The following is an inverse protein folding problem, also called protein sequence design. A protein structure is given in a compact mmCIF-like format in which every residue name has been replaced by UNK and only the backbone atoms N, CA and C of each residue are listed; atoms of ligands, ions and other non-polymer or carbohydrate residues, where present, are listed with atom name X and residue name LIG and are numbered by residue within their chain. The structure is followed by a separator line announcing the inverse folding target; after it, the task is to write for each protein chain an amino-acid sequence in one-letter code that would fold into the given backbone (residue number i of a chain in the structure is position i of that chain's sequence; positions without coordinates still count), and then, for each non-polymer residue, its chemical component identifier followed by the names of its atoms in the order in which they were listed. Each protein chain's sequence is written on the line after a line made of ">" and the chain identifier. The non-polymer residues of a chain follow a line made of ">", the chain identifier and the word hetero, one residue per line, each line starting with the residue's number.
data_IF_509953118315
#
_entry.id   IF_509953118315
#
_cell.length_a   1.000
_cell.length_b   1.000
_cell.length_c   1.000
_cell.angle_alpha   90.00
_cell.angle_beta   90.00
_cell.angle_gamma   90.00
#
_symmetry.space_group_name_H-M   'P 1'
#
loop_
_entity.id
_entity.type
_entity.pdbx_description
1 polymer ?
#
# COMPACT_ATOMS: atom_id res chain seq x y z
N UNK A 1 -18.68 -66.94 37.38
CA UNK A 1 -18.09 -68.71 37.46
C UNK A 1 -19.49 -69.23 37.72
N UNK A 2 -19.04 -70.35 38.17
CA UNK A 2 -20.33 -71.79 38.25
C UNK A 2 -19.85 -72.09 38.88
N UNK A 3 -20.59 -72.04 40.28
CA UNK A 3 -19.88 -72.71 41.35
C UNK A 3 -21.02 -74.18 41.14
N UNK A 4 -20.49 -75.53 41.38
CA UNK A 4 -21.53 -77.00 41.54
C UNK A 4 -20.94 -77.23 43.13
N UNK A 5 -21.95 -78.39 43.83
CA UNK A 5 -21.80 -79.01 44.46
C UNK A 5 -20.73 -80.50 44.10
N UNK A 6 -20.75 -81.66 44.98
CA UNK A 6 -20.46 -82.80 44.38
C UNK A 6 -21.36 -83.67 44.79
N UNK A 7 -22.63 -83.43 45.00
CA UNK A 7 -23.68 -84.45 44.66
C UNK A 7 -24.27 -84.83 43.62
N UNK A 8 -24.77 -86.42 43.61
CA UNK A 8 -25.79 -86.76 42.20
C UNK A 8 -27.17 -86.61 42.94
N UNK A 9 -27.81 -86.24 41.87
CA UNK A 9 -27.44 -85.26 40.64
C UNK A 9 -26.83 -84.26 41.26
N UNK A 10 -25.71 -83.43 40.67
CA UNK A 10 -24.93 -82.18 41.00
C UNK A 10 -25.88 -80.98 40.50
N UNK A 11 -25.92 -79.77 42.17
CA UNK A 11 -26.64 -79.02 42.00
C UNK A 11 -25.57 -77.71 41.56
N UNK A 12 -25.58 -76.93 40.57
CA UNK A 12 -24.92 -75.53 40.09
C UNK A 12 -25.32 -74.59 40.53
N UNK A 13 -24.98 -73.43 41.07
CA UNK A 13 -25.28 -72.31 40.86
C UNK A 13 -24.30 -71.29 39.95
N UNK A 14 -25.05 -70.58 38.86
CA UNK A 14 -23.62 -69.45 38.56
C UNK A 14 -24.20 -67.84 39.53
N UNK A 15 -22.76 -67.31 39.39
CA UNK A 15 -22.56 -65.95 40.09
C UNK A 15 -22.04 -64.73 38.92
N UNK A 16 -22.83 -64.05 38.27
CA UNK A 16 -21.69 -63.10 37.89
C UNK A 16 -21.08 -62.01 38.68
N UNK A 17 -19.77 -61.70 37.99
CA UNK A 17 -19.45 -60.98 39.44
C UNK A 17 -19.00 -59.42 38.02
N UNK A 18 -19.64 -58.50 38.51
CA UNK A 18 -19.28 -57.26 37.39
C UNK A 18 -17.86 -56.67 37.76
N UNK A 19 -16.94 -56.80 37.04
CA UNK A 19 -15.84 -55.76 37.36
C UNK A 19 -15.68 -54.75 36.64
N UNK A 20 -16.18 -53.62 38.00
CA UNK A 20 -16.33 -52.06 37.16
C UNK A 20 -14.71 -51.98 36.48
N UNK A 21 -14.46 -51.41 35.79
CA UNK A 21 -13.19 -50.42 35.49
C UNK A 21 -13.62 -49.21 35.14
N UNK A 22 -13.03 -48.46 35.82
CA UNK A 22 -13.05 -46.91 35.72
C UNK A 22 -12.13 -46.58 34.91
N UNK A 23 -12.71 -45.85 33.72
CA UNK A 23 -11.47 -45.16 33.35
C UNK A 23 -10.30 -44.23 33.79
N UNK A 24 -9.19 -43.88 33.70
CA UNK A 24 -8.34 -43.04 33.83
C UNK A 24 -8.08 -42.45 32.83
N UNK A 25 -8.57 -40.68 33.64
CA UNK A 25 -8.04 -39.70 32.94
C UNK A 25 -6.59 -38.62 33.27
N UNK A 26 -5.93 -38.69 33.09
CA UNK A 26 -4.71 -37.74 33.86
C UNK A 26 -3.85 -36.93 32.78
N UNK A 27 -5.24 -35.63 32.99
CA UNK A 27 -4.40 -34.20 32.67
C UNK A 27 -3.48 -33.69 33.02
N UNK A 28 -2.37 -33.35 32.51
CA UNK A 28 -0.91 -32.40 32.96
C UNK A 28 -0.87 -30.81 33.17
N UNK A 29 -0.71 -30.17 33.74
CA UNK A 29 -0.33 -29.03 34.08
C UNK A 29 0.73 -28.20 32.59
N UNK A 30 0.13 -27.65 32.17
CA UNK A 30 1.37 -26.66 31.55
C UNK A 30 1.34 -25.13 31.67
N UNK A 31 2.01 -24.69 31.75
CA UNK A 31 2.15 -23.23 31.55
C UNK A 31 3.14 -23.03 30.81
N UNK A 32 3.00 -21.51 29.66
CA UNK A 32 3.11 -20.69 28.55
C UNK A 32 3.17 -19.74 28.54
N UNK A 33 4.38 -18.83 28.06
CA UNK A 33 4.56 -17.58 27.82
C UNK A 33 4.01 -17.51 26.24
N UNK A 34 3.07 -16.52 25.99
CA UNK A 34 3.61 -15.70 25.01
C UNK A 34 3.38 -14.45 24.66
N UNK A 35 3.68 -13.69 24.00
CA UNK A 35 4.04 -12.56 23.30
C UNK A 35 2.52 -11.72 22.65
N UNK A 36 2.57 -10.77 23.42
CA UNK A 36 1.05 -9.52 23.10
C UNK A 36 1.21 -9.48 21.93
N UNK A 37 1.90 -9.57 20.97
CA UNK A 37 2.22 -9.55 19.31
C UNK A 37 1.26 -10.79 18.70
N UNK A 38 1.04 -11.51 19.68
CA UNK A 38 0.63 -12.73 18.76
C UNK A 38 1.42 -13.51 18.92
N UNK A 39 0.60 -15.32 18.77
CA UNK A 39 1.72 -16.27 18.96
C UNK A 39 0.45 -17.62 19.79
N UNK A 40 1.51 -18.99 19.34
CA UNK A 40 0.62 -19.90 19.35
C UNK A 40 1.72 -21.18 20.57
N UNK A 41 1.11 -22.01 20.81
CA UNK A 41 1.67 -23.03 21.99
C UNK A 41 1.78 -24.34 21.41
N UNK A 42 2.75 -25.40 21.97
CA UNK A 42 2.49 -26.81 21.04
C UNK A 42 1.19 -26.84 21.66
N UNK A 43 0.87 -28.41 21.43
CA UNK A 43 -0.42 -29.05 21.72
C UNK A 43 0.04 -29.22 23.44
N UNK A 44 -1.29 -29.05 23.92
CA UNK A 44 -1.65 -29.24 25.74
C UNK A 44 -1.68 -30.27 25.88
N UNK A 45 -1.68 -31.29 25.36
CA UNK A 45 -1.84 -33.02 25.32
C UNK A 45 -0.93 -33.88 25.09
N UNK A 46 -0.05 -33.22 25.01
CA UNK A 46 1.00 -34.26 24.99
C UNK A 46 2.12 -34.73 25.47
N UNK A 47 1.54 -34.50 26.97
CA UNK A 47 1.87 -35.13 28.17
C UNK A 47 0.75 -35.81 28.83
N UNK A 48 -0.67 -35.35 28.49
CA UNK A 48 -1.88 -35.98 28.77
C UNK A 48 -2.11 -37.88 28.48
N UNK A 49 -2.63 -38.25 29.62
CA UNK A 49 -2.77 -39.34 29.29
C UNK A 49 -4.36 -40.17 29.62
N UNK A 50 -4.88 -40.98 28.61
CA UNK A 50 -6.46 -41.33 28.83
C UNK A 50 -6.09 -43.23 29.09
N UNK A 51 -6.33 -43.68 30.04
CA UNK A 51 -6.19 -45.04 30.53
C UNK A 51 -4.56 -45.49 30.10
N UNK A 52 -4.13 -44.36 30.75
CA UNK A 52 -2.49 -45.16 30.70
C UNK A 52 -1.38 -44.94 29.48
N UNK A 53 -2.36 -44.49 28.94
CA UNK A 53 -2.00 -44.44 26.88
C UNK A 53 -1.83 -43.15 26.45
N UNK A 54 -1.08 -42.03 25.92
CA UNK A 54 -0.77 -41.04 25.52
C UNK A 54 -2.19 -40.58 24.71
N UNK A 55 -2.39 -39.27 25.63
CA UNK A 55 -3.77 -38.72 24.50
C UNK A 55 -3.86 -38.22 23.31
N UNK A 56 -4.62 -39.18 22.36
CA UNK A 56 -4.71 -38.74 20.47
C UNK A 56 -5.76 -37.67 20.59
N UNK A 57 -5.98 -37.03 20.08
CA UNK A 57 -7.21 -36.00 20.23
C UNK A 57 -7.73 -36.12 18.10
N UNK A 58 -6.66 -36.74 18.03
CA UNK A 58 -7.15 -36.96 16.39
C UNK A 58 -8.44 -37.54 16.07
N UNK A 59 -9.11 -37.93 14.86
CA UNK A 59 -10.24 -38.13 14.56
C UNK A 59 -10.60 -39.89 15.07
N UNK A 60 -9.64 -40.66 15.05
CA UNK A 60 -9.03 -41.90 15.20
C UNK A 60 -8.35 -41.91 16.97
N UNK A 61 -7.93 -41.11 17.13
CA UNK A 61 -7.57 -40.91 18.26
C UNK A 61 -7.96 -41.73 20.05
N UNK A 62 -7.77 -41.62 21.30
CA UNK A 62 -8.29 -41.80 21.94
C UNK A 62 -9.19 -41.26 23.15
N UNK A 63 -9.10 -39.60 22.46
CA UNK A 63 -8.95 -38.62 23.49
C UNK A 63 -10.14 -37.33 22.89
N UNK A 64 -10.90 -36.51 23.40
CA UNK A 64 -11.50 -35.47 22.90
C UNK A 64 -11.20 -34.10 23.76
N UNK A 65 -10.67 -33.31 23.89
CA UNK A 65 -10.91 -31.69 24.94
C UNK A 65 -11.75 -30.69 24.21
N UNK A 66 -11.82 -29.89 25.28
CA UNK A 66 -12.49 -28.81 24.64
C UNK A 66 -12.01 -27.43 26.07
N UNK A 67 -12.52 -26.22 25.99
CA UNK A 67 -12.37 -25.51 27.23
C UNK A 67 -13.38 -25.49 27.92
N UNK A 68 -13.22 -24.84 28.88
CA UNK A 68 -14.36 -24.69 30.00
C UNK A 68 -14.12 -23.19 30.17
N UNK A 69 -16.15 -22.93 30.56
CA UNK A 69 -16.51 -21.71 30.61
C UNK A 69 -15.62 -20.54 29.64
N UNK A 70 -15.72 -19.68 29.75
CA UNK A 70 -15.44 -18.29 29.04
C UNK A 70 -14.02 -18.18 29.34
N UNK A 71 -12.80 -18.10 28.21
CA UNK A 71 -11.92 -17.90 28.09
C UNK A 71 -11.62 -16.29 27.67
N UNK A 72 -10.25 -16.06 28.37
CA UNK A 72 -10.01 -14.25 27.63
C UNK A 72 -10.18 -13.96 26.93
N UNK A 73 -10.73 -12.92 26.56
CA UNK A 73 -10.64 -12.35 25.23
C UNK A 73 -8.64 -12.20 24.40
N UNK A 74 -8.79 -12.71 23.25
CA UNK A 74 -8.12 -13.00 22.59
C UNK A 74 -7.34 -14.37 22.47
N UNK A 75 -7.49 -15.11 23.21
CA UNK A 75 -6.99 -16.64 23.74
C UNK A 75 -8.17 -17.70 23.18
N UNK A 76 -7.59 -18.32 22.36
CA UNK A 76 -8.69 -19.60 21.88
C UNK A 76 -7.77 -20.92 21.82
N UNK A 77 -8.64 -22.04 21.93
CA UNK A 77 -8.10 -23.38 21.86
C UNK A 77 -8.30 -24.33 20.65
N UNK A 78 -7.85 -24.54 20.39
CA UNK A 78 -8.14 -25.34 19.04
C UNK A 78 -8.52 -26.90 19.37
N UNK A 79 -9.46 -27.46 19.21
CA UNK A 79 -9.99 -28.81 20.12
C UNK A 79 -9.29 -29.73 19.38
N UNK A 80 -8.94 -29.69 17.74
CA UNK A 80 -8.35 -30.75 16.94
C UNK A 80 -6.94 -31.21 16.66
N UNK A 81 -6.29 -29.45 17.76
CA UNK A 81 -5.24 -29.53 17.48
C UNK A 81 -4.53 -29.56 18.93
N UNK A 82 -5.24 -29.31 19.69
CA UNK A 82 -4.86 -28.80 21.37
C UNK A 82 -3.90 -27.69 21.53
N UNK A 83 -3.59 -26.54 20.29
CA UNK A 83 -3.21 -25.72 20.36
C UNK A 83 -4.03 -24.42 20.81
N UNK A 84 -3.25 -23.67 21.91
CA UNK A 84 -3.73 -22.24 22.33
C UNK A 84 -2.70 -21.44 21.57
N UNK A 85 -3.58 -20.14 21.08
CA UNK A 85 -3.03 -18.98 20.19
C UNK A 85 -3.88 -17.80 21.24
N UNK A 86 -2.39 -17.03 21.11
CA UNK A 86 -3.02 -15.89 21.35
C UNK A 86 -2.99 -14.90 19.90
N UNK A 87 -4.37 -14.24 20.39
CA UNK A 87 -4.05 -12.67 19.02
C UNK A 87 -3.26 -11.66 19.10
N UNK A 88 -2.77 -11.25 17.67
CA UNK A 88 -1.96 -9.91 17.85
C UNK A 88 -3.05 -8.93 18.86
N UNK A 89 -2.13 -7.90 19.85
CA UNK A 89 -2.94 -7.22 20.66
C UNK A 89 -3.71 -7.55 21.86
N UNK A 90 -3.34 -8.94 22.34
CA UNK A 90 -3.80 -9.57 23.45
C UNK A 90 -3.55 -8.81 24.97
N UNK A 91 -4.15 -8.40 25.49
CA UNK A 91 -3.68 -8.13 26.89
C UNK A 91 -2.49 -8.52 28.21
N UNK A 92 -1.45 -7.73 28.11
CA UNK A 92 -0.60 -8.89 28.71
C UNK A 92 -1.04 -8.84 30.11
N UNK A 93 -0.83 -9.86 30.36
CA UNK A 93 -0.86 -10.93 32.14
C UNK A 93 -0.94 -12.32 32.08
N UNK A 94 -1.56 -12.68 33.38
CA UNK A 94 -1.38 -14.16 33.50
C UNK A 94 -2.96 -14.76 33.75
N UNK A 95 -2.88 -15.29 32.64
CA UNK A 95 -4.77 -15.77 32.78
C UNK A 95 -4.35 -17.66 33.01
N UNK A 96 -5.31 -18.08 33.64
CA UNK A 96 -5.76 -19.90 34.13
C UNK A 96 -7.16 -19.47 32.92
N UNK A 97 -6.61 -20.90 32.01
CA UNK A 97 -7.29 -21.50 31.44
C UNK A 97 -7.59 -22.72 31.57
N UNK A 98 -9.12 -23.42 31.81
CA UNK A 98 -9.33 -24.53 32.43
C UNK A 98 -9.78 -25.18 31.16
N UNK A 99 -9.21 -26.58 30.62
CA UNK A 99 -9.99 -27.49 29.75
C UNK A 99 -10.35 -28.80 30.25
N UNK A 100 -10.94 -29.49 29.39
CA UNK A 100 -11.55 -30.65 29.86
C UNK A 100 -10.64 -31.67 28.83
N UNK A 101 -10.33 -32.66 28.94
CA UNK A 101 -10.14 -34.06 28.76
C UNK A 101 -10.43 -35.05 28.67
N UNK A 102 -11.35 -35.51 27.90
CA UNK A 102 -12.41 -36.59 27.66
C UNK A 102 -11.77 -38.41 26.95
N UNK A 103 -12.14 -39.31 27.54
CA UNK A 103 -12.10 -40.44 26.68
C UNK A 103 -13.07 -40.52 25.77
N UNK A 104 -13.15 -41.26 24.59
CA UNK A 104 -14.12 -41.71 23.79
C UNK A 104 -15.22 -42.96 24.18
N UNK A 105 -14.96 -43.02 25.35
CA UNK A 105 -16.20 -44.45 25.92
C UNK A 105 -17.55 -44.16 25.77
N UNK A 106 -18.25 -45.12 26.01
CA UNK A 106 -19.95 -44.55 26.51
C UNK A 106 -20.09 -45.65 27.84
N UNK A 107 -20.21 -45.02 28.72
CA UNK A 107 -20.30 -43.32 29.45
C UNK A 107 -18.73 -42.76 29.02
N UNK A 108 -18.93 -41.43 28.92
CA UNK A 108 -17.61 -40.67 28.49
C UNK A 108 -17.20 -40.89 29.71
N UNK A 109 -16.10 -40.59 30.05
CA UNK A 109 -15.33 -40.35 31.52
C UNK A 109 -14.35 -38.87 31.30
N UNK A 110 -14.28 -38.27 31.84
CA UNK A 110 -13.63 -36.48 31.87
C UNK A 110 -12.95 -36.39 33.18
N UNK A 111 -12.24 -35.25 32.89
CA UNK A 111 -10.99 -34.51 33.95
C UNK A 111 -10.69 -33.21 33.29
N UNK A 112 -10.69 -32.21 34.14
CA UNK A 112 -10.34 -31.03 33.70
C UNK A 112 -8.65 -30.82 34.52
N UNK A 113 -8.23 -29.44 33.74
CA UNK A 113 -7.04 -29.14 33.73
C UNK A 113 -7.01 -27.25 33.69
N UNK A 114 -6.66 -26.97 35.05
CA UNK A 114 -5.78 -25.52 34.42
C UNK A 114 -4.43 -24.83 33.92
N UNK A 115 -4.23 -24.47 33.14
CA UNK A 115 -3.06 -24.21 32.69
C UNK A 115 -3.06 -22.87 32.79
N UNK A 116 -1.67 -22.19 32.75
CA UNK A 116 -1.24 -20.46 33.22
C UNK A 116 -0.84 -19.91 31.86
N UNK A 117 -1.92 -18.79 31.23
CA UNK A 117 -1.40 -18.18 29.95
C UNK A 117 -0.62 -17.44 30.70
N UNK A 118 0.55 -16.61 30.35
CA UNK A 118 1.20 -15.68 30.22
C UNK A 118 1.77 -14.85 29.41
N UNK A 119 0.91 -13.83 29.04
CA UNK A 119 0.89 -12.66 28.40
C UNK A 119 1.74 -12.23 28.30
N UNK A 120 2.98 -11.94 27.40
CA UNK A 120 4.13 -10.80 27.62
C UNK A 120 4.07 -9.59 27.03
N UNK A 121 3.95 -8.24 27.11
CA UNK A 121 4.16 -7.50 26.49
C UNK A 121 5.52 -6.90 26.08
N UNK A 122 5.57 -6.96 24.79
CA UNK A 122 5.96 -6.68 23.49
C UNK A 122 5.34 -5.20 22.44
N UNK A 123 7.18 -4.49 23.03
CA UNK A 123 6.65 -3.21 21.87
C UNK A 123 6.64 -3.69 20.35
N UNK A 124 5.71 -3.24 19.70
CA UNK A 124 5.95 -3.17 18.07
C UNK A 124 5.70 -1.62 17.60
N UNK A 125 6.57 -1.04 17.53
CA UNK A 125 6.03 0.18 17.02
C UNK A 125 5.98 0.51 15.47
N UNK A 126 4.52 0.90 14.86
CA UNK A 126 4.15 1.06 13.76
C UNK A 126 3.93 2.37 13.40
N UNK A 127 3.95 3.06 12.56
CA UNK A 127 3.55 3.94 11.10
C UNK A 127 3.07 4.05 9.94
N UNK A 128 1.88 4.49 9.95
CA UNK A 128 1.45 4.73 8.55
C UNK A 128 1.81 6.19 8.19
N UNK A 129 1.75 6.16 6.80
CA UNK A 129 1.69 7.23 6.00
C UNK A 129 0.74 7.35 4.72
N UNK A 130 -0.10 7.95 4.74
CA UNK A 130 -0.95 8.37 3.53
C UNK A 130 -0.85 9.71 2.89
N UNK A 131 0.02 10.03 1.40
CA UNK A 131 0.30 10.85 0.93
C UNK A 131 -1.22 11.35 -0.08
N UNK A 132 -1.45 12.34 -0.32
CA UNK A 132 -2.15 13.39 -0.94
C UNK A 132 -1.72 14.40 -2.45
N UNK A 133 -1.99 14.06 -3.19
CA UNK A 133 -1.80 15.85 -4.04
C UNK A 133 -3.13 16.46 -4.56
N UNK A 134 -2.82 17.49 -4.89
CA UNK A 134 -3.69 18.10 -5.29
C UNK A 134 -3.52 19.68 -6.10
N UNK A 135 -3.51 19.47 -7.87
CA UNK A 135 -2.94 20.47 -8.64
C UNK A 135 -3.60 21.46 -8.21
N UNK A 136 -3.31 22.56 -8.04
CA UNK A 136 -3.61 23.80 -7.98
C UNK A 136 -3.47 24.41 -9.42
N UNK A 137 -4.86 24.88 -9.88
CA UNK A 137 -5.08 25.53 -11.12
C UNK A 137 -5.39 27.05 -11.30
N UNK A 138 -4.30 27.56 -10.67
CA UNK A 138 -4.21 29.07 -10.56
C UNK A 138 -4.79 30.21 -11.55
N UNK A 139 -4.41 29.63 -12.94
CA UNK A 139 -5.13 30.33 -14.24
C UNK A 139 -6.97 29.76 -14.38
N UNK A 140 -7.35 28.57 -13.82
CA UNK A 140 -8.41 28.79 -14.13
C UNK A 140 -9.26 27.91 -15.58
N UNK A 141 -8.02 27.15 -16.39
CA UNK A 141 -8.21 26.10 -17.64
C UNK A 141 -8.07 25.00 -17.46
N UNK A 142 -7.85 24.28 -15.97
CA UNK A 142 -7.90 23.01 -15.97
C UNK A 142 -6.29 22.35 -16.31
N UNK A 143 -5.72 22.93 -17.28
CA UNK A 143 -4.40 21.90 -17.52
C UNK A 143 -3.14 22.39 -16.83
N UNK A 144 -2.36 21.38 -16.85
CA UNK A 144 -0.80 21.87 -15.93
C UNK A 144 -0.21 22.90 -16.85
N UNK A 145 0.35 24.13 -16.12
CA UNK A 145 1.60 24.84 -16.60
C UNK A 145 2.72 25.19 -15.66
N UNK A 146 4.32 25.45 -16.21
CA UNK A 146 5.13 25.78 -15.44
C UNK A 146 4.34 27.23 -14.80
N UNK A 147 5.16 26.90 -13.41
CA UNK A 147 4.47 28.35 -12.67
C UNK A 147 3.73 27.88 -11.13
N UNK A 148 2.57 27.29 -12.13
CA UNK A 148 1.49 26.36 -11.17
C UNK A 148 1.76 25.47 -9.93
N UNK A 149 1.04 24.97 -9.49
CA UNK A 149 1.57 24.50 -7.91
C UNK A 149 0.88 23.22 -7.79
N UNK A 150 0.95 22.21 -7.50
CA UNK A 150 0.74 21.25 -6.19
C UNK A 150 0.99 20.95 -5.13
N UNK A 151 -0.07 21.21 -3.62
CA UNK A 151 -0.31 20.95 -2.37
C UNK A 151 0.13 19.32 -2.43
N UNK A 152 0.74 19.11 -1.54
CA UNK A 152 0.46 17.85 -0.52
C UNK A 152 0.41 18.02 0.70
N UNK A 153 -0.13 17.06 1.14
CA UNK A 153 -0.95 16.61 2.39
C UNK A 153 -0.47 15.48 2.62
N UNK A 154 -0.13 15.22 3.58
CA UNK A 154 0.17 13.65 4.56
C UNK A 154 -0.49 13.76 5.75
N UNK A 155 -1.05 12.40 5.94
CA UNK A 155 -1.81 11.75 6.94
C UNK A 155 -1.11 10.53 7.68
N UNK A 156 -0.61 11.02 9.08
CA UNK A 156 0.22 10.10 9.85
C UNK A 156 -0.38 9.45 11.03
N UNK A 157 -0.33 8.29 11.21
CA UNK A 157 -1.09 7.28 11.83
C UNK A 157 0.19 6.56 12.53
N UNK A 158 0.18 6.77 13.77
CA UNK A 158 0.63 5.36 14.76
C UNK A 158 -0.22 4.68 15.16
N UNK A 159 0.10 3.10 14.19
CA UNK A 159 -0.86 1.95 13.57
C UNK A 159 0.41 0.86 14.58
N UNK A 160 1.35 1.42 16.12
CA UNK A 160 2.00 0.21 16.69
C UNK A 160 0.98 0.12 17.99
N UNK A 161 1.83 -0.59 19.22
CA UNK A 161 1.19 -0.68 20.71
C UNK A 161 1.85 0.30 21.40
N UNK A 162 2.49 1.53 21.10
CA UNK A 162 4.01 2.06 21.88
C UNK A 162 3.42 3.34 21.08
N UNK A 163 3.77 4.38 22.09
CA UNK A 163 4.01 5.43 21.30
C UNK A 163 5.17 6.21 20.65
N UNK A 164 5.25 7.08 19.77
CA UNK A 164 6.35 7.19 18.97
C UNK A 164 6.44 8.77 19.18
N UNK A 165 8.38 9.12 19.35
CA UNK A 165 8.48 10.06 19.29
C UNK A 165 9.03 10.93 17.86
N UNK A 166 9.63 12.22 17.92
CA UNK A 166 10.32 12.69 16.95
C UNK A 166 10.35 12.60 15.43
N UNK A 167 8.20 12.40 15.38
CA UNK A 167 8.00 11.84 14.04
C UNK A 167 8.21 12.85 13.11
N UNK A 168 8.97 12.21 12.05
CA UNK A 168 9.33 13.23 10.78
C UNK A 168 9.08 13.40 9.67
N UNK A 169 8.38 13.65 8.71
CA UNK A 169 8.21 13.42 7.17
C UNK A 169 9.48 14.07 6.22
N UNK A 170 9.84 13.15 5.68
CA UNK A 170 10.55 13.87 4.59
C UNK A 170 10.67 13.70 3.41
N UNK A 171 10.37 14.26 2.47
CA UNK A 171 9.91 13.98 0.64
C UNK A 171 11.56 14.25 -0.30
N UNK A 172 11.22 12.93 -1.31
CA UNK A 172 12.31 13.06 -1.71
C UNK A 172 12.62 13.57 -2.87
N UNK A 173 11.34 14.34 -3.77
CA UNK A 173 11.30 15.87 -4.64
C UNK A 173 12.00 16.64 -4.68
N UNK A 174 12.93 16.54 -5.83
CA UNK A 174 13.96 17.59 -5.86
C UNK A 174 13.48 18.66 -5.63
N UNK A 175 13.81 19.30 -5.51
CA UNK A 175 12.97 21.61 -4.57
C UNK A 175 11.76 21.71 -3.76
N UNK A 176 11.45 20.46 -3.47
CA UNK A 176 10.32 20.77 -2.77
C UNK A 176 10.56 20.20 -1.31
N UNK A 177 10.06 21.82 -0.52
CA UNK A 177 10.30 21.83 0.81
C UNK A 177 9.03 21.62 1.48
N UNK A 178 9.36 20.13 2.29
CA UNK A 178 8.06 20.11 3.31
C UNK A 178 8.35 20.82 4.97
N UNK A 179 6.69 21.42 4.93
CA UNK A 179 6.75 22.52 6.05
C UNK A 179 5.96 21.75 7.08
N UNK A 180 6.69 22.16 7.94
CA UNK A 180 6.42 21.41 9.58
C UNK A 180 7.45 21.05 10.35
N UNK A 181 7.32 20.69 11.62
CA UNK A 181 7.91 20.59 12.92
C UNK A 181 7.88 18.75 13.15
N UNK A 182 9.39 18.11 13.72
CA UNK A 182 8.66 16.93 13.96
C UNK A 182 7.70 16.78 15.23
N UNK A 183 7.06 16.07 15.00
CA UNK A 183 5.90 15.82 15.85
C UNK A 183 6.51 14.89 17.50
N UNK A 184 6.35 15.86 18.57
CA UNK A 184 7.57 15.48 19.53
C UNK A 184 6.64 13.86 20.33
N UNK A 185 5.20 13.64 19.68
CA UNK A 185 4.74 12.52 20.47
C UNK A 185 3.15 12.60 19.27
N UNK A 186 3.93 10.87 19.20
CA UNK A 186 1.99 10.75 18.63
C UNK A 186 1.72 9.15 19.06
N UNK A 187 0.76 9.35 20.34
CA UNK A 187 0.25 8.60 20.65
C UNK A 187 -0.26 7.14 20.08
N UNK A 188 -0.77 5.69 20.88
CA UNK A 188 -1.23 4.79 19.94
C UNK A 188 -2.98 5.03 19.40
N UNK A 189 -2.70 4.97 18.57
CA UNK A 189 -3.68 4.78 17.44
C UNK A 189 -4.24 6.49 17.26
N UNK A 190 -3.17 7.56 17.54
CA UNK A 190 -3.56 9.08 17.32
C UNK A 190 -3.29 8.85 15.44
N UNK A 191 -3.87 10.22 15.05
CA UNK A 191 -3.74 10.63 14.01
C UNK A 191 -3.50 12.04 13.72
N UNK A 192 -2.29 12.35 13.08
CA UNK A 192 -2.33 13.70 12.40
C UNK A 192 -1.98 13.90 11.04
N UNK A 193 -2.88 15.23 10.83
CA UNK A 193 -3.13 15.42 9.26
C UNK A 193 -2.67 17.05 9.38
N UNK A 194 -2.41 17.82 9.91
CA UNK A 194 -2.02 19.43 10.05
C UNK A 194 -0.63 19.44 10.22
N UNK A 195 0.15 19.07 10.77
CA UNK A 195 1.79 18.86 10.86
C UNK A 195 2.51 19.66 9.92
N UNK A 196 2.00 18.56 8.97
CA UNK A 196 3.04 18.74 7.32
C UNK A 196 2.03 18.68 6.74
N UNK A 197 2.75 19.45 5.36
CA UNK A 197 2.43 19.88 4.33
C UNK A 197 3.70 20.80 3.13
N UNK A 198 3.61 20.27 1.97
CA UNK A 198 4.13 20.62 1.19
C UNK A 198 3.25 21.43 -0.33
N UNK A 199 4.69 22.34 -0.60
CA UNK A 199 4.19 22.99 -1.97
C UNK A 199 5.09 22.65 -3.17
N UNK A 200 5.04 22.34 -4.30
CA UNK A 200 5.69 22.30 -5.31
C UNK A 200 5.24 22.64 -6.36
N UNK A 201 6.45 23.51 -7.04
CA UNK A 201 5.93 24.11 -8.70
C UNK A 201 6.56 23.88 -9.58
N UNK A 202 5.40 23.55 -10.57
CA UNK A 202 5.80 22.67 -11.47
C UNK A 202 6.61 23.76 -12.49
N UNK A 203 7.47 21.93 -13.06
CA UNK A 203 8.38 22.99 -14.29
C UNK A 203 8.04 22.18 -15.57
N UNK A 204 8.49 23.01 -16.45
CA UNK A 204 8.49 22.58 -18.16
C UNK A 204 8.69 20.80 -18.20
N UNK A 205 9.62 20.01 -17.18
CA UNK A 205 9.77 19.46 -17.47
C UNK A 205 8.49 18.09 -17.08
N UNK A 206 8.59 18.93 -15.96
CA UNK A 206 6.79 17.63 -15.62
C UNK A 206 5.57 18.02 -16.35
N UNK A 207 5.38 19.41 -17.06
CA UNK A 207 4.59 19.24 -17.69
C UNK A 207 4.93 18.45 -19.22
N UNK A 208 6.27 17.98 -20.14
CA UNK A 208 6.32 17.50 -20.65
C UNK A 208 6.54 15.60 -20.42
N UNK A 209 6.78 15.42 -19.28
CA UNK A 209 6.78 14.45 -19.08
C UNK A 209 4.95 13.51 -18.97
N UNK A 210 4.18 14.59 -18.71
CA UNK A 210 2.51 14.32 -18.71
C UNK A 210 1.85 14.01 -17.27
N UNK A 211 3.15 13.43 -16.37
CA UNK A 211 2.57 12.75 -14.84
C UNK A 211 3.79 13.14 -14.43
N UNK A 212 3.78 13.58 -12.55
CA UNK A 212 4.48 13.64 -11.59
C UNK A 212 4.30 12.51 -11.14
N UNK A 213 5.28 12.14 -10.42
CA UNK A 213 5.46 11.07 -9.15
C UNK A 213 6.34 11.45 -7.66
N UNK A 214 5.25 11.36 -6.81
CA UNK A 214 6.21 12.38 -5.42
C UNK A 214 5.91 11.22 -4.61
N UNK A 215 7.15 10.97 -4.10
CA UNK A 215 7.89 9.95 -2.61
C UNK A 215 8.00 10.49 -1.51
N UNK A 216 7.21 10.59 -0.39
CA UNK A 216 7.58 10.53 0.77
C UNK A 216 8.10 9.26 1.69
N UNK A 217 8.43 9.62 2.63
CA UNK A 217 9.03 8.73 3.98
C UNK A 217 8.86 9.47 5.27
N UNK A 218 7.59 8.69 6.31
CA UNK A 218 7.83 9.39 7.90
C UNK A 218 8.60 7.91 8.50
N UNK A 219 9.01 8.41 9.56
CA UNK A 219 9.98 8.09 10.32
C UNK A 219 9.41 8.65 11.82
N UNK A 220 10.00 7.33 12.73
CA UNK A 220 9.62 7.85 14.33
C UNK A 220 10.14 6.64 14.78
N UNK A 221 10.60 6.85 16.44
CA UNK A 221 10.88 5.78 17.40
C UNK A 221 9.85 6.01 18.78
N UNK A 222 9.88 4.75 18.75
CA UNK A 222 9.44 4.45 20.54
C UNK A 222 10.83 5.26 21.62
N UNK A 223 9.83 5.32 22.99
CA UNK A 223 10.93 5.84 23.87
C UNK A 223 11.93 4.80 24.27
N UNK A 224 11.75 3.67 23.76
CA UNK A 224 13.69 2.81 23.91
C UNK A 224 14.04 2.88 22.89
N UNK A 225 14.00 3.62 21.46
CA UNK A 225 14.81 4.12 20.67
C UNK A 225 14.48 2.89 19.52
N UNK A 226 13.25 2.55 19.74
CA UNK A 226 12.69 1.01 18.31
C UNK A 226 12.14 1.61 16.89
N UNK A 227 12.86 1.54 15.80
CA UNK A 227 12.10 2.68 15.00
C UNK A 227 11.09 2.26 14.26
N UNK A 228 10.08 3.01 13.68
CA UNK A 228 9.03 2.59 13.18
C UNK A 228 9.00 3.36 11.60
N UNK A 229 9.07 3.43 10.31
CA UNK A 229 9.21 3.92 9.56
C UNK A 229 7.94 3.51 7.94
N UNK A 230 7.54 4.40 7.18
CA UNK A 230 6.67 3.90 5.70
C UNK A 230 7.08 4.94 5.08
N UNK A 231 6.63 4.33 3.70
CA UNK A 231 6.91 5.06 2.55
C UNK A 231 5.35 5.54 1.92
N UNK A 232 5.08 6.83 1.31
CA UNK A 232 3.63 6.78 0.55
C UNK A 232 4.30 7.57 -0.82
N UNK A 233 3.38 6.70 -1.95
CA UNK A 233 3.34 7.52 -3.54
C UNK A 233 2.21 8.02 -3.95
N UNK A 234 2.30 9.22 -4.52
CA UNK A 234 0.82 9.73 -5.29
C UNK A 234 1.40 10.12 -6.65
N UNK A 235 0.66 9.86 -7.49
CA UNK A 235 1.15 10.67 -8.53
C UNK A 235 0.38 11.75 -9.52
N UNK A 236 0.19 12.44 -9.60
CA UNK A 236 -0.39 13.56 -10.41
C UNK A 236 -0.33 13.78 -11.72
N UNK A 237 -1.32 13.42 -11.96
CA UNK A 237 -1.77 13.55 -13.98
C UNK A 237 -1.46 14.94 -14.65
N UNK A 238 -0.49 15.64 -15.24
CA UNK A 238 -0.44 16.47 -15.78
C UNK A 238 -0.93 16.64 -16.64
N UNK A 239 -2.23 17.04 -16.78
CA UNK A 239 -2.92 17.31 -18.36
C UNK A 239 -2.37 18.42 -18.85
N UNK A 240 -1.61 18.16 -20.50
CA UNK A 240 -1.28 19.34 -21.39
C UNK A 240 -2.61 19.52 -22.31
N UNK A 241 -3.26 20.70 -22.37
CA UNK A 241 -4.01 21.03 -23.48
C UNK A 241 -3.16 21.11 -24.61
N UNK A 242 -2.22 20.94 -24.63
CA UNK A 242 -1.46 21.63 -25.48
C UNK A 242 -1.72 23.22 -26.21
N UNK A 243 -1.26 23.88 -24.97
CA UNK A 243 -1.73 25.31 -25.47
C UNK A 243 0.05 26.01 -26.34
N UNK A 244 -0.38 25.15 -27.65
CA UNK A 244 0.25 25.88 -28.51
C UNK A 244 -0.28 27.02 -29.40
N UNK A 245 -0.20 28.13 -29.20
CA UNK A 245 -0.84 29.30 -30.30
C UNK A 245 0.04 29.76 -31.36
N UNK A 246 -0.04 29.54 -32.63
CA UNK A 246 0.07 30.14 -33.58
C UNK A 246 -0.20 31.26 -34.36
N UNK A 247 0.26 32.34 -34.06
CA UNK A 247 0.91 33.90 -34.57
C UNK A 247 0.59 33.85 -35.90
N UNK A 248 -0.59 34.60 -36.78
CA UNK A 248 -0.93 34.70 -37.77
C UNK A 248 -0.20 36.10 -38.95
N UNK A 249 0.91 36.06 -38.07
CA UNK A 249 1.60 37.37 -38.84
C UNK A 249 3.28 37.10 -38.94
N UNK A 250 3.42 36.87 -40.21
CA UNK A 250 5.34 37.13 -40.26
C UNK A 250 5.31 38.49 -41.22
N UNK A 251 6.28 39.24 -40.62
CA UNK A 251 6.89 40.11 -41.27
C UNK A 251 8.51 40.36 -40.90
N UNK A 252 9.26 39.56 -41.43
CA UNK A 252 10.75 39.63 -42.00
C UNK A 252 11.42 40.96 -42.28
N UNK A 253 11.44 41.49 -41.73
CA UNK A 253 11.99 42.91 -41.43
C UNK A 253 13.32 43.24 -40.81
N UNK A 254 13.40 42.49 -39.62
CA UNK A 254 14.07 42.63 -38.75
C UNK A 254 13.91 44.13 -37.54
N UNK A 255 13.14 44.22 -37.79
CA UNK A 255 12.41 45.40 -36.93
C UNK A 255 12.05 44.28 -35.13
N UNK A 256 12.23 43.36 -35.50
CA UNK A 256 12.27 42.59 -33.45
C UNK A 256 10.16 42.20 -33.42
N UNK A 257 9.85 42.62 -34.75
CA UNK A 257 8.21 42.32 -34.66
C UNK A 257 7.77 41.19 -35.69
N UNK A 258 7.35 40.35 -35.32
CA UNK A 258 6.83 39.53 -36.48
C UNK A 258 7.86 38.86 -37.53
N UNK A 259 9.47 38.86 -37.13
CA UNK A 259 10.46 38.58 -38.08
C UNK A 259 10.21 37.25 -38.16
N UNK A 260 9.37 36.01 -37.55
CA UNK A 260 9.39 34.89 -37.72
C UNK A 260 7.84 34.23 -37.11
N UNK A 261 7.34 33.07 -37.53
CA UNK A 261 6.35 32.63 -37.20
C UNK A 261 6.61 32.31 -36.05
N UNK A 262 6.17 33.01 -35.08
CA UNK A 262 6.16 32.39 -33.64
C UNK A 262 4.78 31.73 -32.82
N UNK A 263 5.26 30.80 -32.61
CA UNK A 263 4.48 29.40 -32.60
C UNK A 263 4.46 29.44 -30.59
N UNK A 264 3.61 30.02 -29.71
CA UNK A 264 3.45 29.87 -28.13
C UNK A 264 3.68 28.53 -28.03
N UNK A 265 4.47 28.10 -26.69
CA UNK A 265 4.40 26.74 -26.21
C UNK A 265 5.21 25.71 -26.74
N UNK A 266 5.27 25.94 -28.25
CA UNK A 266 6.65 25.18 -29.07
C UNK A 266 7.63 24.36 -28.20
N UNK A 267 7.84 25.20 -27.30
CA UNK A 267 9.15 24.63 -26.63
C UNK A 267 8.55 23.56 -25.39
N UNK A 268 7.18 23.08 -25.07
CA UNK A 268 7.00 22.38 -24.50
C UNK A 268 7.02 20.75 -25.68
N UNK A 269 6.58 20.92 -26.39
CA UNK A 269 6.73 19.71 -27.44
C UNK A 269 7.70 20.02 -28.81
N UNK A 270 9.58 19.09 -28.34
CA UNK A 270 10.27 19.02 -29.22
C UNK A 270 10.60 18.57 -29.92
N UNK A 271 9.30 17.16 -30.08
CA UNK A 271 8.70 16.46 -30.95
C UNK A 271 7.64 16.93 -32.17
N UNK A 272 8.12 17.88 -33.06
CA UNK A 272 7.22 18.66 -33.85
C UNK A 272 7.61 18.86 -34.95
N UNK A 273 6.33 19.17 -36.21
CA UNK A 273 6.92 19.74 -37.39
C UNK A 273 6.06 20.90 -37.79
N UNK A 274 6.12 21.68 -38.44
CA UNK A 274 5.87 22.77 -39.15
C UNK A 274 6.00 22.68 -41.02
N UNK A 275 4.72 22.61 -41.08
CA UNK A 275 4.59 22.41 -42.56
C UNK A 275 3.86 24.29 -43.18
N UNK A 276 4.15 24.69 -44.16
CA UNK A 276 3.91 25.70 -44.55
C UNK A 276 3.67 25.62 -46.02
N UNK A 277 2.31 25.90 -46.47
CA UNK A 277 1.67 25.84 -48.07
C UNK A 277 1.25 27.37 -48.13
N UNK A 278 1.23 27.38 -49.89
CA UNK A 278 0.68 28.67 -50.38
C UNK A 278 -0.77 28.57 -50.51
N UNK A 279 -1.31 29.24 -51.14
CA UNK A 279 -2.73 29.34 -51.66
C UNK A 279 -3.31 27.95 -52.47
N UNK A 280 -2.32 27.52 -53.07
CA UNK A 280 -2.57 26.09 -54.07
C UNK A 280 -2.48 25.30 -53.59
N UNK A 281 -2.15 25.12 -52.21
CA UNK A 281 -1.65 23.77 -51.48
C UNK A 281 -0.28 23.08 -52.12
N UNK A 282 0.60 23.92 -52.07
CA UNK A 282 1.91 23.67 -52.58
C UNK A 282 2.85 23.90 -51.04
N UNK A 283 3.69 22.91 -50.78
CA UNK A 283 4.47 23.28 -49.67
C UNK A 283 5.87 24.06 -49.90
N UNK A 284 5.55 25.13 -49.17
CA UNK A 284 7.15 25.99 -49.07
C UNK A 284 7.59 25.65 -47.77
N UNK A 285 7.52 25.47 -46.91
CA UNK A 285 8.03 25.24 -45.75
C UNK A 285 7.80 23.83 -44.79
N UNK A 286 9.52 23.56 -44.47
CA UNK A 286 8.83 22.09 -44.05
C UNK A 286 9.79 22.05 -42.91
N UNK A 287 9.70 22.15 -41.57
CA UNK A 287 10.52 22.10 -40.12
C UNK A 287 10.39 21.00 -39.17
N UNK A 288 11.11 20.16 -38.93
CA UNK A 288 11.18 19.68 -37.97
C UNK A 288 11.70 19.66 -36.64
N UNK A 289 11.18 19.79 -35.20
CA UNK A 289 11.55 20.71 -33.97
C UNK A 289 11.65 21.96 -34.15
N UNK A 290 10.82 22.80 -34.70
CA UNK A 290 10.42 24.03 -34.65
C UNK A 290 10.69 24.30 -33.45
N UNK A 291 11.64 25.46 -33.53
CA UNK A 291 11.24 26.34 -31.72
C UNK A 291 11.07 27.96 -32.10
N UNK A 292 11.19 28.94 -31.01
CA UNK A 292 10.96 30.33 -31.62
C UNK A 292 12.59 30.64 -31.89
N UNK A 293 14.07 30.42 -31.49
CA UNK A 293 15.15 30.72 -31.42
C UNK A 293 15.67 30.47 -33.14
N UNK A 294 16.50 29.30 -33.11
CA UNK A 294 17.00 28.91 -34.27
C UNK A 294 16.41 27.93 -35.72
N UNK A 295 15.33 27.51 -35.18
CA UNK A 295 14.36 27.29 -36.27
C UNK A 295 13.14 27.35 -36.62
N UNK A 296 13.13 28.48 -37.07
CA UNK A 296 12.30 29.49 -37.58
C UNK A 296 12.06 29.65 -38.50
N UNK A 297 10.41 30.19 -39.12
CA UNK A 297 10.00 30.09 -40.50
C UNK A 297 10.24 31.90 -40.30
N UNK A 298 11.11 32.54 -41.55
CA UNK A 298 11.03 33.66 -42.15
C UNK A 298 11.23 34.00 -43.01
N UNK A 299 10.08 33.51 -43.81
CA UNK A 299 9.35 33.99 -45.26
C UNK A 299 10.12 33.42 -46.48
N UNK A 300 10.81 32.44 -46.14
CA UNK A 300 12.21 32.10 -47.25
C UNK A 300 11.29 30.19 -47.56
N UNK A 301 11.11 30.37 -48.59
CA UNK A 301 11.50 28.84 -49.55
C UNK A 301 12.19 27.64 -48.92
N UNK A 302 11.77 26.86 -48.27
CA UNK A 302 12.62 25.90 -48.14
C UNK A 302 11.72 24.18 -48.72
N UNK A 303 11.01 24.23 -49.76
CA UNK A 303 10.05 23.56 -50.29
C UNK A 303 10.68 23.08 -51.24
N UNK A 304 10.41 21.50 -52.01
CA UNK A 304 11.43 20.66 -52.67
C UNK A 304 10.46 20.89 -54.13
N UNK A 305 9.29 21.83 -54.18
CA UNK A 305 8.70 22.21 -55.46
C UNK A 305 8.96 23.50 -55.71
N UNK A 306 10.18 24.06 -55.07
CA UNK A 306 10.13 25.76 -55.23
C UNK A 306 11.20 25.86 -56.69
N UNK A 307 11.04 26.53 -57.74
CA UNK A 307 12.00 26.57 -58.72
C UNK A 307 13.55 27.18 -58.52
N UNK A 308 13.39 28.03 -56.66
CA UNK A 308 14.35 28.14 -56.03
C UNK A 308 14.18 28.39 -54.90
N UNK A 309 15.34 27.41 -54.36
CA UNK A 309 15.28 27.37 -52.87
C UNK A 309 16.24 28.78 -52.41
N UNK A 310 15.35 29.42 -51.13
CA UNK A 310 15.81 30.10 -50.65
C UNK A 310 15.72 31.48 -51.11
N UNK A 311 14.86 31.83 -51.80
CA UNK A 311 14.02 32.97 -52.32
C UNK A 311 12.82 33.44 -51.41
N UNK A 312 12.98 34.50 -51.11
CA UNK A 312 11.94 35.55 -50.13
C UNK A 312 10.52 35.22 -50.85
N UNK A 313 9.54 34.45 -50.31
CA UNK A 313 8.05 34.33 -50.58
C UNK A 313 7.16 35.62 -50.61
N UNK A 314 6.70 35.79 -51.99
CA UNK A 314 5.37 36.91 -51.98
C UNK A 314 5.00 37.14 -51.10
N UNK A 315 4.80 38.03 -50.93
CA UNK A 315 3.42 38.84 -50.15
C UNK A 315 2.14 37.97 -50.02
N UNK A 316 1.28 37.43 -49.14
CA UNK A 316 0.12 36.86 -49.82
C UNK A 316 -0.17 35.90 -48.37
N UNK A 317 -1.11 34.96 -48.47
CA UNK A 317 -2.03 33.96 -47.48
C UNK A 317 -1.35 32.89 -47.54
N UNK A 318 -0.81 31.85 -46.61
CA UNK A 318 -0.18 31.16 -46.40
C UNK A 318 -1.02 30.30 -45.69
N UNK A 319 -0.57 28.89 -45.25
CA UNK A 319 -1.77 27.82 -44.65
C UNK A 319 -0.45 27.10 -43.84
N UNK A 320 -0.80 27.10 -42.41
CA UNK A 320 -0.04 26.13 -41.91
C UNK A 320 -0.49 24.63 -41.29
N UNK A 321 0.20 23.97 -40.89
CA UNK A 321 -0.27 22.49 -40.32
C UNK A 321 1.16 22.21 -39.55
N UNK A 322 0.98 22.24 -38.13
CA UNK A 322 1.76 22.30 -36.98
C UNK A 322 0.96 20.57 -36.67
N UNK A 323 2.22 19.66 -36.55
CA UNK A 323 2.23 18.51 -35.74
C UNK A 323 3.34 18.26 -34.49
N UNK A 324 2.27 17.92 -33.38
CA UNK A 324 3.74 17.81 -32.69
C UNK A 324 2.83 16.58 -31.62
N UNK A 325 3.45 16.24 -30.76
CA UNK A 325 3.57 15.09 -29.90
C UNK A 325 3.64 15.65 -28.39
N UNK A 326 2.60 15.56 -27.62
CA UNK A 326 2.66 15.28 -26.13
C UNK A 326 3.69 14.38 -25.33
N UNK A 327 3.74 14.81 -24.05
CA UNK A 327 4.12 14.30 -23.06
C UNK A 327 3.90 12.44 -23.30
N UNK A 328 2.74 12.24 -22.85
CA UNK A 328 2.08 10.91 -23.12
C UNK A 328 1.95 10.09 -24.30
N UNK A 329 2.85 10.99 -25.28
CA UNK A 329 2.95 9.75 -26.93
C UNK A 329 1.73 10.32 -27.54
N UNK A 330 0.67 11.27 -27.61
CA UNK A 330 -0.02 11.43 -28.03
C UNK A 330 0.02 12.69 -29.27
N UNK A 331 -0.54 12.12 -30.50
CA UNK A 331 -0.20 13.11 -31.57
C UNK A 331 -1.24 14.34 -31.83
N UNK A 332 -0.61 15.69 -31.91
CA UNK A 332 -1.96 16.70 -32.44
C UNK A 332 -1.70 17.33 -33.74
N UNK A 333 -2.64 17.93 -33.77
CA UNK A 333 -2.91 18.77 -35.09
C UNK A 333 -3.46 19.88 -34.80
N UNK A 334 -2.57 21.04 -35.48
CA UNK A 334 -3.51 22.32 -36.03
C UNK A 334 -2.96 23.16 -37.17
N UNK A 335 -4.02 23.50 -37.77
CA UNK A 335 -3.88 24.00 -38.68
C UNK A 335 -4.53 25.84 -38.80
N UNK A 336 -4.13 26.42 -39.78
CA UNK A 336 -4.65 27.76 -40.51
C UNK A 336 -4.11 28.54 -41.46
#
# INVERSE_FOLDING_TARGET
>A
YTLCDKLTPQACSKVSNVIQVTPVINPVKEDFTLPSTGGSTTSIVLNDAVNGLPANISPSGNAVIAAVGTWPTGITLNPLTGIISAQSGAIPGVYAVEYTLCDKLTPQSCATMINEITIEFVAAPSISLVKSANFNNENGDAYAQPGETITYNFVITNTGNVPLTNVIVTDLLPRLIVNGSPIPLLGVGQTDTTTYSAIYTITKADVISGTLTNDAMVSGADQNGNAASNTASVSTDLKDDGIVIVHNAVSPNDDGKNDFLRIEGIELYPDNTVEIYNRWGVLVYERKGYNNVDRTFKGMSEGRVTVNQSEQLPVGTYYYVLKYIDGKGVGHEKAG
#
